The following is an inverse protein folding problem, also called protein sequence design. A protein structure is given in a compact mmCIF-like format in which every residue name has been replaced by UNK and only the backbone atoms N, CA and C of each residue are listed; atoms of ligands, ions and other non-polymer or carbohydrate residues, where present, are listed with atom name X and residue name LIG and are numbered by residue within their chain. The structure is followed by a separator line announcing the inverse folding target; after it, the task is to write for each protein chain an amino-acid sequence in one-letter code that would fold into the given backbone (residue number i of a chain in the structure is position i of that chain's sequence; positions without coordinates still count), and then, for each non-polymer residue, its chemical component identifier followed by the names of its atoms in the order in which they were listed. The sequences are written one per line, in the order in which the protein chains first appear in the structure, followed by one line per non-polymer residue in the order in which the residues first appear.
data_IF_427683973361
#
_entry.id   IF_427683973361
#
_cell.length_a   1.000
_cell.length_b   1.000
_cell.length_c   1.000
_cell.angle_alpha   90.00
_cell.angle_beta   90.00
_cell.angle_gamma   90.00
#
_symmetry.space_group_name_H-M   'P 1'
#
loop_
_entity.id
_entity.type
_entity.pdbx_description
1 polymer ?
#
# COMPACT_ATOMS: atom_id res chain seq x y z
N UNK A 1 -11.32 11.43 8.61
CA UNK A 1 -9.34 11.83 8.88
C UNK A 1 -8.86 12.40 7.74
N UNK A 2 -8.69 12.03 6.50
CA UNK A 2 -8.38 12.62 5.29
C UNK A 2 -9.13 13.92 5.48
N UNK A 3 -10.50 13.80 5.09
CA UNK A 3 -11.06 15.56 4.38
C UNK A 3 -11.20 16.55 5.87
N UNK A 4 -11.12 15.98 7.02
CA UNK A 4 -10.83 16.70 7.87
C UNK A 4 -9.62 17.34 8.33
N UNK A 5 -8.44 16.52 7.68
CA UNK A 5 -7.22 17.23 7.92
C UNK A 5 -7.16 18.28 6.80
N UNK A 6 -7.43 17.78 5.61
CA UNK A 6 -7.67 18.61 4.29
C UNK A 6 -7.99 20.13 4.52
N UNK A 7 -9.00 20.14 5.10
CA UNK A 7 -10.29 21.27 5.77
C UNK A 7 -9.35 21.98 6.66
N UNK A 8 -9.11 21.41 7.66
CA UNK A 8 -8.02 22.37 8.34
C UNK A 8 -6.50 22.65 8.80
N UNK A 9 -6.14 22.02 7.24
CA UNK A 9 -4.62 22.52 6.58
C UNK A 9 -3.79 23.64 7.43
N UNK A 10 -4.66 24.38 6.82
CA UNK A 10 -4.28 26.30 7.27
C UNK A 10 -4.01 26.07 8.58
N UNK A 11 -4.99 25.94 9.35
CA UNK A 11 -5.08 25.96 10.82
C UNK A 11 -3.86 25.34 11.39
N UNK A 12 -3.64 24.15 10.96
CA UNK A 12 -2.48 23.31 11.49
C UNK A 12 -1.11 23.93 10.64
N UNK A 13 -0.73 24.55 9.87
CA UNK A 13 0.07 25.40 9.07
C UNK A 13 0.66 24.37 8.40
N UNK A 14 0.09 23.41 7.64
CA UNK A 14 0.03 22.80 6.53
C UNK A 14 -0.34 23.21 5.01
N UNK A 15 0.33 22.31 4.19
CA UNK A 15 0.03 22.45 2.92
C UNK A 15 -1.02 21.57 2.61
N UNK A 16 -2.19 22.26 2.15
CA UNK A 16 -3.10 21.07 1.60
C UNK A 16 -2.80 20.53 0.19
N UNK A 17 -2.23 21.13 -0.48
CA UNK A 17 -1.71 20.57 -2.05
C UNK A 17 -0.73 19.67 -1.76
N UNK A 18 0.01 19.50 -0.62
CA UNK A 18 1.00 18.61 -0.35
C UNK A 18 1.21 17.02 0.47
N UNK A 19 0.03 16.95 0.47
CA UNK A 19 -0.52 15.67 1.57
C UNK A 19 0.05 14.62 0.67
N UNK A 20 0.61 13.71 1.36
CA UNK A 20 0.83 12.14 1.35
C UNK A 20 0.18 11.62 1.91
N UNK A 21 -0.72 10.16 1.72
CA UNK A 21 -1.07 9.22 2.65
C UNK A 21 0.11 7.88 2.21
N UNK A 22 -0.10 7.26 3.84
CA UNK A 22 1.13 6.32 3.88
C UNK A 22 0.92 5.74 4.84
N UNK A 23 1.14 3.64 4.88
CA UNK A 23 0.65 2.82 5.46
C UNK A 23 1.66 1.85 5.27
N UNK A 24 1.95 1.19 6.23
CA UNK A 24 2.39 -0.23 6.36
C UNK A 24 1.34 -1.44 6.22
N UNK A 25 1.51 -2.65 6.06
CA UNK A 25 1.09 -3.28 5.80
C UNK A 25 -0.67 -3.62 5.74
N UNK A 26 -1.60 -4.07 6.50
CA UNK A 26 -3.10 -3.65 6.49
C UNK A 26 -3.43 -2.06 6.59
N UNK A 27 -1.93 -1.28 7.21
CA UNK A 27 -2.22 0.34 6.65
C UNK A 27 -1.90 0.93 5.38
N UNK A 28 -0.90 0.09 4.74
CA UNK A 28 -1.15 0.28 3.42
C UNK A 28 -2.29 0.12 2.88
N UNK A 29 -2.80 -1.54 2.62
CA UNK A 29 -3.84 -1.53 2.35
C UNK A 29 -4.85 -0.27 2.44
N UNK A 30 -4.99 0.38 3.31
CA UNK A 30 -6.24 1.35 3.73
C UNK A 30 -5.58 2.79 3.26
N UNK A 31 -3.82 3.19 3.25
CA UNK A 31 -4.00 4.10 2.46
C UNK A 31 -4.31 4.33 0.97
N UNK A 32 -4.02 3.11 0.20
CA UNK A 32 -4.54 2.47 -1.18
C UNK A 32 -5.98 2.78 -1.12
N UNK A 33 -6.67 2.36 -0.32
CA UNK A 33 -8.26 2.15 -0.06
C UNK A 33 -8.75 3.46 -0.24
N UNK A 34 -8.26 4.46 1.02
CA UNK A 34 -8.23 5.76 0.70
C UNK A 34 -7.88 6.74 -0.28
N UNK A 35 -7.06 6.26 -1.09
CA UNK A 35 -6.52 7.02 -2.53
C UNK A 35 -7.92 6.62 -3.30
N UNK A 36 -8.30 5.84 -3.38
CA UNK A 36 -9.37 4.98 -4.43
C UNK A 36 -10.27 6.13 -4.15
N UNK A 37 -10.89 5.79 -3.01
CA UNK A 37 -12.50 6.81 -2.46
C UNK A 37 -11.96 8.47 -2.55
N UNK A 38 -11.07 8.59 -1.82
CA UNK A 38 -10.72 10.15 -2.16
C UNK A 38 -10.61 10.34 -3.58
N UNK A 39 -10.28 10.14 -4.84
CA UNK A 39 -10.04 9.80 -5.99
C UNK A 39 -11.74 10.15 -6.43
N UNK A 40 -12.51 8.75 -6.41
CA UNK A 40 -14.01 8.56 -6.86
C UNK A 40 -14.96 9.47 -6.50
N UNK A 41 -14.75 10.37 -4.65
CA UNK A 41 -16.02 11.23 -4.20
C UNK A 41 -15.04 12.57 -4.44
N UNK A 42 -14.73 12.77 -5.37
CA UNK A 42 -13.99 13.91 -5.73
C UNK A 42 -13.18 14.67 -4.37
N UNK A 43 -12.67 13.92 -3.28
CA UNK A 43 -12.11 14.38 -2.65
C UNK A 43 -10.81 15.03 -2.31
N UNK A 44 -10.64 15.35 -1.14
CA UNK A 44 -9.36 15.88 -1.13
C UNK A 44 -7.62 15.37 -2.24
N UNK A 45 -7.09 16.61 -2.67
CA UNK A 45 -5.97 16.40 -3.70
C UNK A 45 -5.16 15.35 -2.92
N UNK A 46 -4.83 14.09 -3.47
CA UNK A 46 -3.41 14.15 -2.50
C UNK A 46 -1.93 14.09 -3.77
N UNK A 47 -1.03 14.48 -2.68
CA UNK A 47 0.74 14.67 -3.76
C UNK A 47 1.17 13.33 -3.64
N UNK A 48 0.69 12.27 -3.20
CA UNK A 48 1.18 10.95 -3.35
C UNK A 48 0.53 9.73 -2.06
N UNK A 49 1.02 8.44 -2.44
CA UNK A 49 0.73 7.28 -2.17
C UNK A 49 1.63 6.70 -1.67
N UNK A 50 2.35 6.08 -0.16
CA UNK A 50 3.44 5.14 0.44
C UNK A 50 3.00 4.25 0.28
N UNK A 51 2.84 3.28 0.27
CA UNK A 51 2.63 2.15 0.55
C UNK A 51 3.75 0.58 0.53
N UNK A 52 3.88 0.71 1.72
CA UNK A 52 4.89 -0.20 2.83
C UNK A 52 4.09 -1.39 2.76
N UNK A 53 4.71 -2.65 2.04
CA UNK A 53 4.71 -3.86 2.09
C UNK A 53 2.63 -4.41 1.83
N UNK A 54 2.37 -3.04 1.21
CA UNK A 54 0.70 -3.28 1.73
C UNK A 54 -0.04 -4.32 1.44
N UNK A 55 -1.23 -4.89 2.15
CA UNK A 55 -2.18 -5.73 2.07
C UNK A 55 -3.26 -5.35 1.06
N UNK A 56 -3.16 -6.03 0.12
CA UNK A 56 -3.99 -5.07 -1.17
C UNK A 56 -5.07 -6.44 -1.77
N UNK A 57 -4.89 -8.01 -1.78
CA UNK A 57 -5.44 -8.78 -2.21
C UNK A 57 -6.62 -9.85 -0.89
N UNK A 58 -7.60 -9.68 -1.28
CA UNK A 58 -7.94 -10.11 -0.31
C UNK A 58 -8.72 -12.15 -0.45
N UNK A 59 -8.17 -12.53 -1.56
CA UNK A 59 -8.48 -13.55 -2.25
C UNK A 59 -7.65 -14.60 -1.56
N UNK A 60 -6.23 -14.18 -1.70
CA UNK A 60 -5.20 -14.55 -0.98
C UNK A 60 -4.36 -15.99 -1.61
N UNK A 61 -4.69 -15.77 -3.39
CA UNK A 61 -4.89 -16.70 -4.64
C UNK A 61 -2.89 -16.78 -5.23
N UNK A 62 -2.44 -15.33 -5.11
CA UNK A 62 -1.47 -15.15 -5.35
C UNK A 62 -0.14 -16.63 -5.26
N UNK A 63 1.18 -16.64 -6.14
CA UNK A 63 2.06 -17.91 -5.88
C UNK A 63 2.97 -17.20 -4.30
N UNK A 64 3.12 -15.94 -4.61
CA UNK A 64 3.31 -15.42 -3.16
C UNK A 64 3.03 -16.19 -1.67
N UNK A 65 1.69 -15.88 -2.05
CA UNK A 65 0.59 -15.83 -0.80
C UNK A 65 0.53 -17.70 -0.25
N UNK A 66 0.85 -18.41 -1.86
CA UNK A 66 0.89 -20.38 -1.51
C UNK A 66 2.82 -20.64 -0.27
N UNK A 67 4.22 -19.96 -1.19
CA UNK A 67 5.28 -20.11 -0.38
C UNK A 67 5.12 -19.70 0.82
N UNK A 68 4.22 -18.84 1.22
CA UNK A 68 4.69 -18.26 2.88
C UNK A 68 3.50 -19.18 3.53
N UNK A 69 2.68 -20.12 2.91
CA UNK A 69 2.00 -20.90 3.88
C UNK A 69 3.01 -21.05 5.35
N UNK A 70 2.01 -21.22 6.39
CA UNK A 70 2.93 -21.45 7.95
C UNK A 70 4.12 -21.07 7.68
N UNK A 71 4.33 -19.77 6.87
CA UNK A 71 6.10 -19.41 7.69
C UNK A 71 6.27 -18.12 7.18
N UNK A 72 7.46 -17.27 7.76
CA UNK A 72 7.44 -15.88 7.62
C UNK A 72 6.73 -15.32 8.77
N UNK A 73 6.94 -13.99 9.08
CA UNK A 73 6.26 -12.84 9.73
C UNK A 73 5.29 -12.93 10.13
N UNK A 74 4.25 -12.94 8.31
CA UNK A 74 3.27 -12.92 8.54
C UNK A 74 2.43 -14.25 6.98
N UNK A 75 2.61 -15.29 7.69
CA UNK A 75 1.73 -16.28 6.88
C UNK A 75 0.53 -16.46 6.07
N UNK A 76 0.24 -16.96 5.18
CA UNK A 76 -0.75 -17.16 4.79
C UNK A 76 -2.18 -17.82 5.51
N UNK A 77 -2.48 -18.24 6.29
CA UNK A 77 -3.30 -18.63 7.18
C UNK A 77 -3.40 -17.57 8.32
N UNK A 78 -2.34 -16.47 8.37
CA UNK A 78 -2.93 -15.16 9.41
C UNK A 78 -3.57 -14.08 8.35
N UNK A 79 -2.93 -13.91 7.19
CA UNK A 79 -3.52 -13.38 6.35
C UNK A 79 -5.04 -13.60 6.31
N UNK A 80 -5.48 -14.87 6.33
CA UNK A 80 -6.92 -15.08 5.73
C UNK A 80 -7.27 -14.46 7.27
N UNK A 81 -7.06 -15.23 8.01
CA UNK A 81 -7.86 -14.23 9.59
C UNK A 81 -7.79 -12.96 9.49
N UNK A 82 -6.72 -12.21 9.31
CA UNK A 82 -6.86 -10.75 8.74
C UNK A 82 -7.85 -10.48 8.21
N UNK A 83 -8.10 -10.93 6.96
CA UNK A 83 -9.45 -10.50 5.78
C UNK A 83 -10.55 -10.78 6.95
N UNK A 84 -10.94 -12.23 7.69
CA UNK A 84 -12.18 -12.28 8.13
C UNK A 84 -12.10 -11.28 8.94
N UNK A 85 -11.46 -10.98 9.95
CA UNK A 85 -11.77 -9.80 10.94
C UNK A 85 -12.30 -8.73 10.36
N UNK A 86 -11.76 -8.28 9.02
CA UNK A 86 -11.84 -7.06 8.07
C UNK A 86 -13.51 -7.21 7.47
N UNK A 87 -13.82 -8.33 6.59
CA UNK A 87 -14.29 -8.52 5.88
C UNK A 87 -15.50 -9.54 5.98
N UNK A 88 -15.59 -9.89 7.18
CA UNK A 88 -16.45 -11.06 7.77
C UNK A 88 -16.46 -12.16 6.98
N UNK A 89 -17.75 -12.93 6.62
CA UNK A 89 -18.17 -13.78 5.38
C UNK A 89 -18.19 -13.24 3.86
N UNK A 90 -17.19 -12.29 3.78
CA UNK A 90 -17.03 -11.88 2.58
C UNK A 90 -15.59 -11.75 2.12
N UNK A 91 -14.66 -12.46 2.92
CA UNK A 91 -13.23 -12.42 3.38
C UNK A 91 -12.61 -12.46 1.87
N UNK A 92 -13.30 -14.06 1.42
CA UNK A 92 -12.62 -14.78 0.17
C UNK A 92 -13.40 -13.95 -1.22
N UNK A 93 -14.43 -13.07 -0.90
CA UNK A 93 -15.15 -12.94 -2.34
C UNK A 93 -14.37 -11.70 -2.77
N UNK A 94 -14.81 -12.44 -4.24
CA UNK A 94 -14.82 -11.26 -5.49
C UNK A 94 -15.31 -9.89 -5.17
N UNK A 95 -16.47 -10.08 -4.84
CA UNK A 95 -17.41 -8.72 -5.01
C UNK A 95 -17.13 -7.28 -3.34
N UNK A 96 -15.66 -7.85 -2.60
CA UNK A 96 -14.94 -7.28 -1.62
C UNK A 96 -14.86 -5.72 -1.93
N UNK A 97 -15.66 -5.07 -1.55
CA UNK A 97 -15.26 -3.48 -1.84
C UNK A 97 -13.55 -2.62 -1.76
N UNK A 98 -13.68 -2.55 -3.31
CA UNK A 98 -12.02 -1.93 -3.73
C UNK A 98 -11.20 -0.89 -2.40
N UNK A 99 -12.17 -0.48 -1.74
CA UNK A 99 -12.19 0.53 -0.91
C UNK A 99 -11.20 -0.33 0.42
N UNK A 100 -11.64 -1.31 0.81
CA UNK A 100 -11.50 -2.24 1.50
C UNK A 100 -10.54 -2.96 0.93
N UNK A 101 -10.27 -3.87 0.06
CA UNK A 101 -9.66 -4.70 -0.79
C UNK A 101 -8.87 -3.85 -2.01
N UNK A 102 -8.23 -3.22 -1.93
CA UNK A 102 -7.97 -2.36 -3.42
C UNK A 102 -7.44 -3.24 -4.35
N UNK A 103 -6.83 -4.27 -4.94
CA UNK A 103 -6.67 -4.91 -5.64
C UNK A 103 -7.91 -5.28 -6.40
N UNK A 104 -9.62 -5.24 -5.53
CA UNK A 104 -10.64 -5.88 -6.12
C UNK A 104 -10.96 -4.45 -7.60
N UNK A 105 -10.69 -2.69 -7.08
CA UNK A 105 -10.62 -2.22 -8.29
C UNK A 105 -10.07 -1.98 -9.66
N UNK A 106 -11.45 -2.18 -10.57
CA UNK A 106 -11.19 -2.17 -12.05
C UNK A 106 -10.26 -1.23 -12.86
N UNK A 107 -10.51 0.07 -12.34
CA UNK A 107 -10.51 1.46 -12.73
C UNK A 107 -9.23 2.01 -11.60
N UNK A 108 -7.90 1.55 -12.19
CA UNK A 108 -6.53 2.62 -11.22
C UNK A 108 -5.91 3.99 -11.67
N UNK A 109 -7.04 4.45 -13.07
CA UNK A 109 -6.62 5.79 -13.56
C UNK A 109 -6.62 6.72 -12.45
N UNK A 110 -6.22 7.94 -12.76
CA UNK A 110 -6.52 9.29 -11.95
C UNK A 110 -5.90 8.97 -10.05
N UNK A 111 -5.41 7.68 -9.75
CA UNK A 111 -4.77 7.64 -8.76
C UNK A 111 -3.22 9.03 -8.60
N UNK A 112 -2.89 9.34 -7.31
CA UNK A 112 -2.22 9.69 -7.56
C UNK A 112 -0.58 9.49 -7.41
N UNK A 113 0.42 9.83 -7.05
CA UNK A 113 1.74 8.56 -7.83
C UNK A 113 2.13 7.99 -6.56
N UNK A 114 1.87 6.79 -6.86
CA UNK A 114 2.49 5.79 -5.79
C UNK A 114 3.71 5.59 -5.79
N UNK A 115 4.41 5.42 -4.76
CA UNK A 115 5.49 4.09 -3.66
C UNK A 115 5.13 2.80 -2.96
N UNK A 116 5.60 1.88 -4.15
CA UNK A 116 5.24 1.09 -3.14
C UNK A 116 6.11 -0.20 -3.26
N UNK A 117 6.60 -0.77 -2.18
CA UNK A 117 7.23 -1.72 -1.97
C UNK A 117 7.14 -2.73 -1.22
N UNK A 118 7.91 -3.85 -1.14
CA UNK A 118 7.90 -4.66 -0.58
C UNK A 118 9.06 -5.50 -0.01
N UNK A 119 9.37 -7.18 0.67
CA UNK A 119 10.03 -7.87 0.45
C UNK A 119 9.95 -9.00 -0.55
N UNK A 120 11.05 -9.20 -0.83
CA UNK A 120 11.02 -10.64 -1.64
C UNK A 120 10.62 -12.50 -1.11
N UNK A 121 10.54 -11.91 0.60
CA UNK A 121 10.52 -13.17 0.96
C UNK A 121 9.28 -12.87 1.97
N UNK A 122 8.04 -12.55 1.41
CA UNK A 122 7.07 -12.46 2.07
C UNK A 122 5.78 -12.95 1.10
N UNK A 123 4.75 -12.29 1.60
CA UNK A 123 3.54 -13.16 1.35
C UNK A 123 2.57 -12.38 0.72
N UNK A 124 2.87 -10.85 0.44
CA UNK A 124 2.21 -9.81 -0.26
C UNK A 124 3.16 -9.04 -1.83
N UNK A 125 4.65 -9.67 -2.14
CA UNK A 125 5.29 -9.61 -3.17
C UNK A 125 4.07 -9.69 -4.05
N UNK A 126 3.65 -10.57 -4.83
CA UNK A 126 3.12 -10.78 -6.13
C UNK A 126 1.98 -9.80 -6.05
N UNK A 127 1.24 -9.80 -5.15
CA UNK A 127 0.03 -8.31 -5.42
C UNK A 127 0.22 -7.37 -5.06
N UNK A 128 1.76 -6.63 -4.71
CA UNK A 128 2.29 -4.90 -4.27
C UNK A 128 2.57 -5.26 -6.20
N UNK A 129 3.05 -6.25 -6.85
CA UNK A 129 3.92 -6.22 -7.93
C UNK A 129 2.66 -5.90 -8.69
N UNK A 130 1.61 -6.47 -9.22
CA UNK A 130 0.48 -6.82 -9.70
C UNK A 130 -0.47 -5.15 -9.32
N UNK A 131 -0.56 -4.62 -8.87
CA UNK A 131 -1.09 -3.56 -8.05
C UNK A 131 0.00 -2.48 -8.60
N UNK A 132 0.94 -2.12 -9.04
CA UNK A 132 1.85 -1.48 -9.20
C UNK A 132 1.72 -0.78 -10.63
N UNK A 133 1.71 -2.99 -11.74
CA UNK A 133 1.34 -3.07 -12.70
C UNK A 133 0.04 -2.39 -13.42
N UNK A 134 -1.08 -2.41 -12.93
CA UNK A 134 -1.97 -2.28 -13.13
C UNK A 134 -2.25 -0.66 -13.20
N UNK A 135 -1.67 -0.10 -11.98
CA UNK A 135 -1.13 1.60 -11.85
C UNK A 135 -0.77 2.22 -13.51
N UNK A 136 0.36 1.33 -13.82
CA UNK A 136 0.92 1.95 -14.98
C UNK A 136 0.32 1.86 -16.29
N UNK A 137 -0.29 0.46 -16.24
CA UNK A 137 -1.30 0.29 -17.10
C UNK A 137 -2.31 1.57 -17.86
N UNK A 138 -3.40 1.53 -16.58
CA UNK A 138 -3.60 3.17 -17.07
C UNK A 138 -2.95 3.75 -16.95
N UNK A 139 -1.41 4.39 -17.19
CA UNK A 139 -1.34 5.45 -17.50
C UNK A 139 -0.81 6.28 -15.96
N UNK A 140 -0.89 5.44 -15.14
CA UNK A 140 -0.73 6.46 -13.48
C UNK A 140 0.66 6.35 -13.76
N UNK A 141 1.40 6.99 -12.51
CA UNK A 141 2.82 6.99 -11.66
C UNK A 141 3.13 5.71 -10.69
N UNK A 142 3.94 4.58 -10.75
CA UNK A 142 4.16 4.12 -9.68
C UNK A 142 5.79 3.99 -9.13
N UNK A 143 6.45 3.69 -8.67
CA UNK A 143 7.77 3.39 -8.07
C UNK A 143 7.68 2.18 -7.09
N UNK A 144 8.44 1.12 -7.68
CA UNK A 144 8.30 0.16 -6.91
C UNK A 144 9.39 -0.48 -6.79
N UNK A 145 9.86 -1.39 -5.69
CA UNK A 145 10.80 -1.74 -5.40
C UNK A 145 10.23 -2.94 -4.58
N UNK A 146 11.26 -3.86 -4.70
CA UNK A 146 11.09 -5.63 -4.26
C UNK A 146 12.73 -5.98 -3.80
N UNK A 147 12.72 -5.82 -2.67
CA UNK A 147 13.20 -6.41 -1.48
C UNK A 147 14.29 -7.15 -1.77
N UNK A 148 15.38 -8.00 -2.03
CA UNK A 148 15.69 -8.93 -2.14
C UNK A 148 15.92 -9.75 -0.71
N UNK A 149 15.52 -10.39 -0.02
CA UNK A 149 15.65 -11.60 0.63
C UNK A 149 14.86 -11.01 2.13
N UNK A 150 14.34 -9.79 1.86
CA UNK A 150 13.07 -8.66 2.81
C UNK A 150 12.17 -9.78 3.05
N UNK A 151 11.92 -9.86 4.31
CA UNK A 151 10.49 -10.36 4.63
C UNK A 151 9.54 -9.95 5.29
N UNK A 152 8.46 -9.42 5.24
CA UNK A 152 7.45 -8.78 5.58
C UNK A 152 7.72 -8.16 7.00
N UNK A 153 7.81 -6.68 7.21
CA UNK A 153 8.08 -6.00 8.26
C UNK A 153 9.64 -6.23 8.39
N UNK A 154 10.42 -6.24 7.52
CA UNK A 154 12.13 -6.45 7.84
C UNK A 154 12.68 -5.30 8.15
N UNK A 155 11.73 -3.87 7.71
CA UNK A 155 12.20 -2.55 8.57
C UNK A 155 12.21 -2.42 9.92
N UNK A 156 11.44 -3.32 11.08
CA UNK A 156 10.73 -3.07 11.92
C UNK A 156 12.07 -3.85 12.49
N UNK A 157 12.19 -5.57 12.10
CA UNK A 157 12.79 -6.42 12.98
C UNK A 157 14.37 -6.23 12.50
N UNK A 158 14.74 -5.44 11.29
CA UNK A 158 15.81 -5.32 11.11
C UNK A 158 16.38 -3.96 11.12
N UNK A 159 16.28 -3.26 12.08
CA UNK A 159 16.49 -1.42 11.79
C UNK A 159 17.67 -1.21 11.20
N UNK A 160 18.88 -2.01 12.24
CA UNK A 160 19.76 -1.51 11.46
C UNK A 160 20.58 -2.43 10.12
N UNK A 161 20.00 -3.43 9.47
CA UNK A 161 20.63 -3.71 8.53
C UNK A 161 20.66 -2.92 7.38
N UNK A 162 21.60 -3.40 6.24
CA UNK A 162 21.90 -2.14 4.85
C UNK A 162 20.35 -2.73 3.97
N UNK A 163 19.93 -3.39 4.15
CA UNK A 163 18.52 -3.23 3.46
C UNK A 163 17.06 -2.06 3.85
N UNK A 164 17.22 -1.79 5.05
CA UNK A 164 16.42 -1.41 5.48
C UNK A 164 16.70 -0.09 5.50
N UNK A 165 18.07 0.34 5.79
CA UNK A 165 18.82 1.61 5.16
C UNK A 165 18.49 1.87 4.02
N UNK A 166 18.68 1.05 3.05
CA UNK A 166 18.47 1.03 1.53
C UNK A 166 16.90 1.75 1.20
N UNK A 167 16.16 0.74 1.78
CA UNK A 167 14.95 1.28 2.10
C UNK A 167 14.37 2.47 2.18
N UNK A 168 14.85 2.60 3.29
CA UNK A 168 14.44 4.08 4.17
C UNK A 168 14.93 5.16 3.26
N UNK A 169 15.97 5.19 2.64
CA UNK A 169 16.50 6.26 1.72
C UNK A 169 15.45 6.06 0.29
N UNK A 170 15.38 5.39 -0.08
CA UNK A 170 14.17 5.39 -1.90
C UNK A 170 13.16 5.94 -0.43
N UNK A 171 12.32 5.41 0.24
CA UNK A 171 11.48 6.53 1.01
C UNK A 171 11.38 7.40 0.92
N UNK A 172 12.57 8.35 1.54
CA UNK A 172 13.27 9.66 1.79
C UNK A 172 13.13 10.11 0.69
N UNK A 173 13.60 9.54 -0.44
CA UNK A 173 14.02 10.24 -1.91
C UNK A 173 12.84 10.44 -2.78
N UNK A 174 12.03 9.19 -2.89
CA UNK A 174 10.72 9.88 -3.58
C UNK A 174 9.95 10.68 -2.55
N UNK A 175 9.65 10.79 -1.32
CA UNK A 175 8.76 11.90 -0.80
C UNK A 175 9.43 13.08 -0.67
N UNK A 176 10.87 13.40 -0.95
CA UNK A 176 11.36 14.71 -1.81
C UNK A 176 10.96 14.98 -2.65
N UNK A 177 10.87 14.14 -3.99
CA UNK A 177 10.42 14.37 -5.09
C UNK A 177 9.03 15.24 -5.00
N UNK A 178 8.04 13.98 -4.76
CA UNK A 178 6.53 13.96 -4.51
C UNK A 178 6.34 15.59 -4.01
N UNK A 179 7.02 15.66 -3.12
CA UNK A 179 6.50 16.75 -2.32
C UNK A 179 7.48 18.34 -2.64
N UNK A 180 8.14 18.58 -3.63
CA UNK A 180 8.98 19.39 -4.35
C UNK A 180 10.06 19.98 -3.44
N UNK A 181 10.55 19.34 -2.23
CA UNK A 181 11.60 19.63 -1.29
C UNK A 181 13.11 18.71 -2.21
#
# INVERSE_FOLDING_TARGET
GLVWFADHAAELGVDANRIVVMGGSAGGGLAAGVSLLARDRKGPALAGQLLICPMLDNTNTTVSSHQYAGLGTWSREVNLAGWECLLGEKAASLSASQYAAPARAEDLSGLPPAFIEAGSAELFRDENVEYASRIWATGGQAELHIWGGGCHGFDIFAPEAEITRAALAARSSWLRRVLGL
#
